data_IF_338181877645
#
_entry.id   IF_338181877645
#
_cell.length_a   1.000
_cell.length_b   1.000
_cell.length_c   1.000
_cell.angle_alpha   90.00
_cell.angle_beta   90.00
_cell.angle_gamma   90.00
#
_symmetry.space_group_name_H-M   'P 1'
#
loop_
_entity.id
_entity.type
_entity.pdbx_description
1 polymer ?
#
# COMPACT_ATOMS: atom_id res chain seq x y z
N UNK A 1 -27.85 17.84 30.33
CA UNK A 1 -25.90 17.88 30.99
C UNK A 1 -25.40 18.21 29.86
N UNK A 2 -24.75 19.42 30.34
CA UNK A 2 -23.53 20.25 29.15
C UNK A 2 -22.45 19.15 29.29
N UNK A 3 -21.99 18.52 28.12
CA UNK A 3 -21.36 17.42 27.69
C UNK A 3 -19.85 18.01 27.73
N UNK A 4 -18.81 17.63 28.56
CA UNK A 4 -17.61 18.17 28.87
C UNK A 4 -16.78 17.86 27.45
N UNK A 5 -16.26 18.74 27.41
CA UNK A 5 -14.88 18.94 25.71
C UNK A 5 -14.15 17.52 25.93
N UNK A 6 -14.01 16.95 25.21
CA UNK A 6 -12.92 15.60 24.81
C UNK A 6 -11.32 16.51 25.20
N UNK A 7 -10.61 15.78 26.09
CA UNK A 7 -9.33 16.10 26.55
C UNK A 7 -8.22 15.45 24.85
N UNK A 8 -7.40 15.93 24.59
CA UNK A 8 -6.23 15.59 23.31
C UNK A 8 -5.78 14.40 24.18
N UNK A 9 -5.21 13.64 24.03
CA UNK A 9 -4.32 12.22 24.21
C UNK A 9 -2.95 12.85 24.19
N UNK A 10 -2.34 12.42 25.32
CA UNK A 10 -0.95 12.92 25.40
C UNK A 10 0.25 12.46 24.43
N UNK A 11 1.13 12.71 23.73
CA UNK A 11 2.06 12.29 22.79
C UNK A 11 2.29 10.37 23.69
N UNK A 12 2.55 10.06 24.48
CA UNK A 12 3.13 9.20 25.04
C UNK A 12 2.05 8.40 25.82
N UNK A 13 0.61 8.61 25.84
CA UNK A 13 -0.46 7.89 25.84
C UNK A 13 -0.87 7.35 24.57
N UNK A 14 -0.44 8.00 23.28
CA UNK A 14 -0.84 7.74 22.16
C UNK A 14 0.21 6.34 21.63
N UNK A 15 1.32 6.76 22.01
CA UNK A 15 2.32 5.90 21.39
C UNK A 15 2.37 4.35 22.57
N UNK A 16 1.37 4.70 23.39
CA UNK A 16 1.61 3.39 24.68
C UNK A 16 0.20 2.89 24.25
N UNK A 17 -0.67 3.19 23.31
CA UNK A 17 -1.97 2.52 23.14
C UNK A 17 -1.55 2.36 21.53
N UNK A 18 -0.90 2.81 20.86
CA UNK A 18 -0.74 2.72 19.02
C UNK A 18 -1.01 1.21 18.87
N UNK A 19 -1.63 0.57 18.24
CA UNK A 19 -1.62 -0.78 17.78
C UNK A 19 -0.55 -0.99 16.25
N UNK A 20 0.62 -1.77 16.64
CA UNK A 20 1.92 -2.07 16.49
C UNK A 20 1.42 -2.55 15.11
N UNK A 21 0.79 -3.43 15.31
CA UNK A 21 0.34 -4.48 13.85
C UNK A 21 -0.58 -4.92 14.22
N UNK A 22 -1.73 -4.31 12.94
CA UNK A 22 -3.15 -4.31 13.08
C UNK A 22 -3.14 -6.32 12.27
N UNK A 23 -4.11 -6.31 13.01
CA UNK A 23 -4.42 -7.78 12.35
C UNK A 23 -5.98 -7.85 11.86
N UNK A 24 -6.03 -8.40 10.62
CA UNK A 24 -7.46 -8.57 10.16
C UNK A 24 -7.42 -10.12 9.79
N UNK A 25 -8.05 -11.25 10.59
CA UNK A 25 -7.97 -12.74 10.55
C UNK A 25 -8.61 -13.07 8.93
N UNK A 26 -9.52 -12.42 8.37
CA UNK A 26 -9.81 -12.58 7.13
C UNK A 26 -8.81 -12.82 5.95
N UNK A 27 -8.51 -11.34 6.08
CA UNK A 27 -7.55 -11.13 5.17
C UNK A 27 -6.22 -12.12 5.59
N UNK A 28 -5.57 -12.30 6.41
CA UNK A 28 -4.72 -13.34 6.40
C UNK A 28 -5.05 -14.77 6.07
N UNK A 29 -6.37 -15.28 6.24
CA UNK A 29 -6.67 -16.55 5.50
C UNK A 29 -6.69 -16.22 4.09
N UNK A 30 -7.55 -14.93 3.57
CA UNK A 30 -6.86 -15.12 2.06
C UNK A 30 -5.52 -14.69 1.49
N UNK A 31 -4.76 -14.43 2.32
CA UNK A 31 -3.61 -14.41 1.71
C UNK A 31 -2.74 -15.70 1.62
N UNK A 32 -2.64 -16.42 2.81
CA UNK A 32 -2.16 -17.74 2.92
C UNK A 32 -2.97 -18.69 1.93
N UNK A 33 -4.25 -18.77 1.62
CA UNK A 33 -4.85 -19.24 0.92
C UNK A 33 -4.36 -19.32 -0.83
N UNK A 34 -3.94 -18.02 -1.19
CA UNK A 34 -3.36 -17.43 -2.44
C UNK A 34 -2.02 -17.86 -2.36
N UNK A 35 -1.18 -17.66 -1.16
CA UNK A 35 0.15 -18.24 -1.56
C UNK A 35 -0.04 -20.10 -1.60
N UNK A 36 -0.81 -20.91 -1.43
CA UNK A 36 -0.19 -21.83 -1.00
C UNK A 36 -1.58 -22.42 -2.93
N UNK A 37 -2.60 -21.43 -3.37
CA UNK A 37 -2.97 -22.09 -4.45
C UNK A 37 -1.58 -21.62 -5.72
N UNK A 38 -1.04 -20.49 -5.51
CA UNK A 38 0.45 -20.31 -6.36
C UNK A 38 1.61 -21.00 -5.83
N UNK A 39 1.69 -21.81 -5.17
CA UNK A 39 2.99 -22.85 -4.44
C UNK A 39 2.48 -23.96 -5.17
N UNK A 40 1.01 -24.47 -5.39
CA UNK A 40 0.07 -25.54 -6.42
C UNK A 40 0.75 -25.48 -7.76
N UNK A 41 0.48 -24.34 -8.34
CA UNK A 41 0.64 -24.20 -9.61
C UNK A 41 1.77 -23.65 -10.47
N UNK A 42 2.77 -22.91 -9.28
CA UNK A 42 4.07 -23.12 -9.77
C UNK A 42 4.48 -24.54 -10.14
N UNK A 43 4.72 -24.64 -8.75
CA UNK A 43 5.33 -26.83 -8.77
C UNK A 43 4.51 -27.68 -10.01
N UNK A 44 3.52 -27.51 -10.59
CA UNK A 44 2.82 -28.26 -11.75
C UNK A 44 3.81 -27.90 -12.97
N UNK A 45 4.51 -26.44 -13.07
CA UNK A 45 4.85 -26.05 -14.25
C UNK A 45 6.58 -26.19 -14.09
N UNK A 46 6.93 -26.07 -12.59
CA UNK A 46 8.63 -26.26 -12.56
C UNK A 46 9.63 -26.38 -13.43
N UNK A 47 8.95 -27.45 -13.87
CA UNK A 47 10.43 -28.39 -14.59
C UNK A 47 9.91 -27.95 -16.13
N UNK A 48 8.49 -27.66 -16.30
CA UNK A 48 8.07 -26.94 -17.67
C UNK A 48 9.00 -25.94 -18.17
N UNK A 49 9.33 -24.88 -17.16
CA UNK A 49 9.49 -24.01 -17.27
C UNK A 49 11.02 -23.40 -17.50
N UNK A 50 11.87 -24.40 -17.63
CA UNK A 50 13.31 -24.95 -17.39
C UNK A 50 13.54 -25.05 -19.29
N UNK A 51 12.39 -24.97 -20.23
CA UNK A 51 12.59 -24.61 -21.33
C UNK A 51 12.50 -23.23 -21.67
N UNK A 52 12.98 -22.74 -23.14
CA UNK A 52 11.81 -21.47 -23.71
C UNK A 52 10.35 -22.04 -24.30
N UNK A 53 10.21 -23.29 -25.04
CA UNK A 53 9.11 -23.48 -25.05
C UNK A 53 7.96 -24.11 -23.92
N UNK A 54 8.45 -24.36 -22.63
CA UNK A 54 7.28 -24.33 -21.92
C UNK A 54 7.35 -23.17 -20.79
N UNK A 55 8.31 -22.40 -20.91
CA UNK A 55 8.08 -20.99 -20.46
C UNK A 55 7.20 -20.24 -21.15
N UNK A 56 7.41 -20.52 -22.79
CA UNK A 56 6.50 -19.91 -23.31
C UNK A 56 4.83 -20.23 -23.04
N UNK A 57 5.11 -21.83 -23.10
CA UNK A 57 3.48 -22.22 -22.97
C UNK A 57 2.18 -21.77 -21.51
N UNK A 58 3.82 -22.00 -20.44
CA UNK A 58 3.20 -21.29 -19.09
C UNK A 58 2.59 -19.44 -19.38
N UNK A 59 3.25 -18.76 -19.63
CA UNK A 59 2.99 -17.14 -19.34
C UNK A 59 1.65 -17.27 -20.63
N UNK A 60 1.55 -18.08 -21.84
CA UNK A 60 0.20 -18.06 -22.51
C UNK A 60 -0.67 -18.53 -21.78
N UNK A 61 -0.53 -19.42 -21.24
CA UNK A 61 -1.87 -20.41 -20.30
C UNK A 61 -2.34 -19.55 -19.03
N UNK A 62 -1.26 -19.01 -18.69
CA UNK A 62 -1.91 -18.57 -17.51
C UNK A 62 -1.74 -17.13 -16.90
N UNK A 63 -2.84 -16.14 -16.52
CA UNK A 63 -2.95 -15.18 -16.56
C UNK A 63 -1.59 -14.35 -15.52
N UNK A 64 -1.39 -15.09 -14.79
CA UNK A 64 -0.57 -14.34 -13.07
C UNK A 64 0.79 -15.01 -13.34
N UNK A 65 1.00 -15.92 -14.77
CA UNK A 65 2.88 -16.40 -14.96
C UNK A 65 3.69 -15.30 -14.60
N UNK A 66 3.71 -13.99 -14.70
CA UNK A 66 4.69 -13.64 -14.73
C UNK A 66 4.98 -12.86 -12.89
N UNK A 67 3.94 -12.66 -12.30
CA UNK A 67 4.07 -12.60 -11.25
C UNK A 67 4.44 -13.82 -10.29
N UNK A 68 4.15 -15.00 -10.27
CA UNK A 68 4.67 -16.10 -10.04
C UNK A 68 6.41 -16.37 -10.48
N UNK A 69 6.42 -16.18 -11.88
CA UNK A 69 7.98 -16.46 -12.14
C UNK A 69 8.92 -15.26 -11.62
N UNK A 70 8.29 -13.88 -11.53
CA UNK A 70 9.40 -12.94 -10.88
C UNK A 70 9.39 -13.24 -9.33
N UNK A 71 8.03 -13.75 -8.71
CA UNK A 71 7.92 -14.02 -6.77
C UNK A 71 9.50 -15.06 -6.75
N UNK A 72 8.82 -16.10 -7.70
CA UNK A 72 10.81 -17.36 -7.84
C UNK A 72 11.82 -16.75 -8.18
N UNK A 73 11.80 -15.92 -8.87
CA UNK A 73 13.43 -15.09 -8.92
C UNK A 73 14.12 -14.52 -8.15
N UNK A 74 12.88 -13.57 -7.26
CA UNK A 74 12.94 -13.13 -6.03
C UNK A 74 12.76 -11.49 -6.55
N UNK A 75 12.17 -11.10 -7.59
CA UNK A 75 12.88 -9.51 -8.03
C UNK A 75 10.70 -9.25 -7.79
N UNK A 76 11.33 -8.14 -7.28
CA UNK A 76 9.94 -7.32 -6.87
C UNK A 76 9.30 -6.80 -8.87
N UNK A 77 8.03 -7.10 -8.74
CA UNK A 77 7.13 -6.34 -9.65
C UNK A 77 7.71 -5.11 -10.45
N UNK A 78 8.11 -4.04 -9.05
CA UNK A 78 8.76 -3.10 -9.71
C UNK A 78 9.49 -2.83 -10.38
N UNK A 79 10.69 -3.32 -9.71
CA UNK A 79 11.62 -3.63 -10.52
C UNK A 79 11.64 -4.64 -11.84
N UNK A 80 10.91 -5.38 -11.93
CA UNK A 80 10.83 -5.96 -13.04
C UNK A 80 10.42 -5.11 -14.17
N UNK A 81 9.13 -4.20 -13.56
CA UNK A 81 8.43 -3.30 -15.00
C UNK A 81 9.54 -2.10 -15.14
N UNK A 82 10.48 -1.83 -14.41
CA UNK A 82 11.90 -0.74 -14.28
C UNK A 82 12.87 -1.88 -15.68
N UNK A 83 12.92 -2.73 -15.73
CA UNK A 83 13.91 -3.35 -16.62
C UNK A 83 13.26 -3.32 -17.77
N UNK A 84 11.97 -3.79 -17.65
CA UNK A 84 10.91 -3.62 -18.97
C UNK A 84 11.16 -2.55 -19.83
N UNK A 85 10.98 -1.29 -19.08
CA UNK A 85 10.87 -0.12 -19.44
C UNK A 85 12.19 0.08 -19.94
N UNK A 86 13.42 0.00 -19.50
CA UNK A 86 14.62 -0.06 -20.16
C UNK A 86 14.83 -0.94 -21.24
N UNK A 87 14.22 -2.08 -21.55
CA UNK A 87 14.39 -2.91 -22.51
C UNK A 87 13.82 -2.25 -23.59
N UNK A 88 12.21 -1.76 -23.70
CA UNK A 88 11.52 -0.95 -24.45
C UNK A 88 11.98 0.23 -25.24
N UNK A 89 13.18 1.28 -23.99
CA UNK A 89 13.80 2.30 -24.50
C UNK A 89 14.41 1.79 -25.46
N UNK A 90 15.64 0.60 -25.26
CA UNK A 90 16.85 0.23 -25.83
C UNK A 90 16.11 -0.23 -27.51
N UNK A 91 15.24 -0.48 -27.35
CA UNK A 91 14.44 -1.11 -28.94
C UNK A 91 14.10 -0.41 -29.70
N UNK A 92 14.64 0.98 -29.57
CA UNK A 92 13.64 2.63 -29.77
C UNK A 92 12.64 2.77 -29.39
N UNK A 93 11.18 2.26 -28.72
CA UNK A 93 10.26 2.82 -28.01
C UNK A 93 10.63 4.05 -27.11
N UNK A 94 9.80 4.76 -27.54
CA UNK A 94 9.14 5.99 -26.25
C UNK A 94 8.09 5.64 -25.53
N UNK A 95 8.47 4.93 -24.15
CA UNK A 95 7.28 4.84 -23.58
C UNK A 95 6.61 6.01 -22.61
N UNK A 96 5.37 6.57 -23.20
CA UNK A 96 4.71 7.26 -22.29
C UNK A 96 4.41 6.87 -20.82
N UNK A 97 4.32 5.50 -20.90
CA UNK A 97 3.70 4.78 -19.32
C UNK A 97 4.57 3.27 -19.35
N UNK A 98 4.56 3.00 -17.84
CA UNK A 98 5.42 1.73 -17.61
C UNK A 98 4.13 0.56 -17.66
N UNK A 99 4.43 -0.39 -18.44
CA UNK A 99 3.85 -1.66 -18.19
C UNK A 99 3.25 -1.92 -17.61
N UNK A 100 2.12 -2.42 -16.96
CA UNK A 100 1.41 -3.54 -16.03
C UNK A 100 1.92 -4.45 -16.40
N UNK A 101 1.73 -6.04 -15.33
CA UNK A 101 2.42 -6.98 -15.55
C UNK A 101 1.26 -7.61 -16.46
N UNK A 102 0.11 -7.36 -16.36
CA UNK A 102 -0.46 -7.87 -17.29
C UNK A 102 -1.15 -7.30 -18.81
N UNK A 103 -0.46 -5.97 -18.56
CA UNK A 103 0.20 -5.53 -20.29
C UNK A 103 1.15 -6.36 -20.79
N UNK A 104 2.06 -6.03 -20.24
CA UNK A 104 3.75 -6.54 -20.23
C UNK A 104 3.05 -8.39 -21.09
N UNK A 105 2.50 -9.02 -20.41
CA UNK A 105 2.32 -10.30 -20.90
C UNK A 105 1.42 -10.39 -22.23
N UNK A 106 0.34 -9.38 -22.38
CA UNK A 106 -0.58 -9.42 -23.65
C UNK A 106 0.74 -9.06 -24.81
N UNK A 107 1.30 -8.12 -24.16
CA UNK A 107 2.75 -7.69 -25.35
C UNK A 107 3.32 -8.75 -25.85
N UNK A 108 3.68 -9.35 -25.01
CA UNK A 108 4.64 -10.82 -25.18
C UNK A 108 3.57 -11.84 -25.68
N UNK A 109 2.26 -11.66 -25.71
CA UNK A 109 1.28 -13.09 -26.35
C UNK A 109 0.96 -12.57 -28.13
N UNK A 110 1.05 -11.19 -27.82
CA UNK A 110 0.58 -10.64 -29.24
C UNK A 110 1.94 -10.51 -30.14
N UNK A 111 3.02 -10.26 -29.75
CA UNK A 111 4.52 -10.10 -29.92
C UNK A 111 5.54 -11.37 -30.01
N UNK A 112 5.80 -12.34 -31.04
CA UNK A 112 6.72 -12.90 -31.17
C UNK A 112 8.36 -12.70 -30.27
N UNK A 113 8.37 -10.98 -30.96
CA UNK A 113 10.04 -10.64 -30.46
C UNK A 113 9.87 -10.48 -28.97
N UNK A 114 8.85 -9.38 -28.33
CA UNK A 114 8.49 -9.63 -27.27
C UNK A 114 8.45 -10.76 -26.27
N UNK A 115 7.77 -11.54 -26.35
CA UNK A 115 8.26 -12.94 -26.06
C UNK A 115 9.55 -13.28 -25.86
N UNK A 116 10.20 -13.27 -26.87
CA UNK A 116 11.48 -13.82 -27.08
C UNK A 116 12.84 -12.74 -26.20
N UNK A 117 12.87 -11.87 -26.37
CA UNK A 117 13.14 -10.81 -25.50
C UNK A 117 12.87 -11.22 -23.84
N UNK A 118 12.20 -11.04 -23.37
CA UNK A 118 11.77 -10.86 -22.07
C UNK A 118 12.26 -12.95 -21.87
N UNK A 119 11.76 -13.66 -22.51
CA UNK A 119 11.99 -15.23 -21.90
C UNK A 119 13.22 -15.15 -21.88
N UNK A 120 14.17 -14.48 -23.17
CA UNK A 120 15.80 -14.60 -22.53
C UNK A 120 16.34 -13.95 -20.88
N UNK A 121 15.55 -12.76 -21.01
CA UNK A 121 16.05 -12.31 -19.95
C UNK A 121 15.69 -13.06 -19.00
N UNK A 122 14.43 -13.63 -18.86
CA UNK A 122 14.40 -14.42 -17.26
C UNK A 122 15.08 -15.83 -17.58
N UNK A 123 15.37 -16.37 -18.77
CA UNK A 123 16.05 -17.78 -18.51
C UNK A 123 18.02 -17.43 -18.33
N UNK A 124 18.16 -16.24 -19.15
CA UNK A 124 19.57 -16.10 -19.09
C UNK A 124 20.19 -14.77 -19.22
N UNK A 125 18.99 -13.82 -18.35
CA UNK A 125 19.86 -12.54 -17.85
C UNK A 125 20.94 -12.27 -17.34
N UNK A 126 21.32 -13.20 -16.48
CA UNK A 126 22.76 -13.87 -15.92
C UNK A 126 23.81 -13.73 -16.52
N UNK A 127 23.49 -14.60 -17.95
CA UNK A 127 24.55 -15.32 -18.73
C UNK A 127 24.65 -14.23 -20.03
N UNK A 128 24.06 -12.73 -20.04
CA UNK A 128 23.70 -11.90 -21.15
C UNK A 128 24.29 -10.83 -20.87
N UNK A 129 25.90 -10.63 -21.52
CA UNK A 129 26.49 -9.59 -21.69
C UNK A 129 26.15 -8.42 -22.31
N UNK A 130 25.14 -8.84 -22.94
CA UNK A 130 24.00 -7.28 -23.48
C UNK A 130 23.59 -6.83 -23.16
N UNK A 131 23.14 -7.31 -21.39
CA UNK A 131 22.29 -6.85 -19.77
C UNK A 131 23.29 -6.28 -18.98
N UNK A 132 24.68 -6.52 -18.95
CA UNK A 132 25.34 -6.04 -17.91
C UNK A 132 26.10 -4.93 -18.20
N UNK A 133 25.67 -4.52 -19.56
CA UNK A 133 26.34 -2.61 -19.62
C UNK A 133 24.60 -2.03 -18.90
N UNK A 134 23.69 -2.36 -18.75
CA UNK A 134 22.28 -1.41 -18.77
C UNK A 134 21.58 -1.85 -17.18
N UNK A 135 22.27 -3.34 -17.05
CA UNK A 135 21.12 -3.82 -15.61
C UNK A 135 22.42 -4.21 -14.59
N UNK A 136 22.78 -3.53 -13.73
CA UNK A 136 23.85 -4.10 -12.46
C UNK A 136 23.54 -5.53 -12.36
N UNK A 137 25.07 -6.38 -12.02
CA UNK A 137 25.17 -7.52 -11.84
C UNK A 137 24.18 -8.25 -10.47
N UNK A 138 24.12 -7.23 -9.51
CA UNK A 138 23.20 -7.81 -8.26
C UNK A 138 21.68 -8.03 -8.60
N UNK A 139 21.20 -7.49 -10.05
CA UNK A 139 19.87 -7.70 -10.12
C UNK A 139 20.22 -8.69 -11.36
N UNK A 140 20.74 -9.08 -12.29
CA UNK A 140 20.97 -9.79 -13.18
C UNK A 140 21.06 -11.19 -12.75
N UNK A 141 21.57 -11.47 -11.34
CA UNK A 141 21.97 -12.77 -10.63
C UNK A 141 21.06 -13.70 -10.58
N UNK A 142 19.90 -12.37 -10.37
CA UNK A 142 18.60 -13.69 -10.47
C UNK A 142 17.26 -13.85 -11.56
N UNK A 143 18.24 -13.56 -12.78
CA UNK A 143 17.59 -13.90 -13.93
C UNK A 143 18.04 -15.31 -14.48
N UNK A 144 18.14 -16.34 -13.89
CA UNK A 144 17.97 -17.86 -14.31
C UNK A 144 17.08 -18.78 -13.86
N UNK A 145 16.41 -19.09 -14.35
CA UNK A 145 15.53 -20.11 -15.13
C UNK A 145 15.97 -21.69 -15.45
N UNK A 146 17.03 -22.17 -14.54
CA UNK A 146 17.60 -23.66 -14.90
C UNK A 146 17.34 -24.36 -13.52
N UNK A 147 18.17 -25.42 -13.91
CA UNK A 147 17.52 -26.82 -13.07
C UNK A 147 18.23 -26.36 -11.90
N UNK A 148 18.95 -25.75 -11.46
CA UNK A 148 19.76 -25.61 -10.10
C UNK A 148 18.42 -24.64 -9.56
N UNK A 149 17.80 -23.91 -9.82
CA UNK A 149 16.86 -22.49 -9.73
C UNK A 149 15.64 -23.65 -9.55
N UNK A 150 15.31 -24.50 -10.55
CA UNK A 150 14.14 -25.27 -10.20
C UNK A 150 14.33 -26.18 -8.96
N UNK A 151 15.27 -26.99 -8.68
CA UNK A 151 16.25 -27.93 -7.45
C UNK A 151 16.18 -26.98 -6.35
N UNK A 152 16.22 -25.63 -5.91
CA UNK A 152 15.78 -25.03 -5.10
C UNK A 152 15.09 -24.94 -4.49
N UNK A 153 13.53 -24.75 -5.43
CA UNK A 153 12.32 -24.64 -4.72
C UNK A 153 11.78 -25.60 -4.94
N UNK A 154 12.28 -26.78 -5.08
CA UNK A 154 11.53 -28.15 -4.44
C UNK A 154 11.85 -28.04 -3.25
N UNK A 155 11.79 -27.08 -2.26
CA UNK A 155 11.95 -27.20 -1.15
C UNK A 155 10.82 -25.89 -1.06
N UNK A 156 9.37 -26.69 -0.21
CA UNK A 156 8.40 -25.73 -0.08
C UNK A 156 8.16 -24.72 1.02
N UNK A 157 8.99 -24.68 2.03
CA UNK A 157 9.49 -23.72 2.91
C UNK A 157 9.81 -22.10 2.06
N UNK A 158 10.99 -22.68 1.35
CA UNK A 158 11.50 -21.95 0.41
C UNK A 158 10.74 -21.22 -0.47
N UNK A 159 10.24 -21.80 -1.16
CA UNK A 159 8.88 -21.43 -2.49
C UNK A 159 8.15 -20.22 -1.28
N UNK A 160 7.46 -20.79 -0.08
CA UNK A 160 6.73 -20.61 0.52
C UNK A 160 6.90 -18.96 0.28
N UNK A 161 8.12 -18.98 0.95
CA UNK A 161 8.54 -17.42 1.53
C UNK A 161 9.17 -16.57 0.43
N UNK A 162 9.58 -16.82 -0.91
CA UNK A 162 9.37 -15.89 -2.05
C UNK A 162 8.37 -15.49 -2.55
N UNK A 163 7.05 -16.80 -2.16
CA UNK A 163 6.34 -16.23 -2.49
C UNK A 163 5.22 -15.34 -2.13
N UNK A 164 5.44 -15.51 -0.59
CA UNK A 164 5.02 -14.60 0.05
C UNK A 164 5.68 -13.20 0.21
N UNK A 165 7.11 -13.44 -0.27
CA UNK A 165 7.52 -11.92 -0.28
C UNK A 165 7.09 -11.18 -1.52
N UNK A 166 6.79 -11.98 -2.93
CA UNK A 166 5.82 -11.27 -3.33
C UNK A 166 4.51 -11.08 -3.55
N UNK A 167 3.88 -10.99 -2.74
CA UNK A 167 2.56 -10.75 -1.51
C UNK A 167 2.89 -9.16 -1.02
N UNK A 168 3.79 -9.26 -0.69
CA UNK A 168 4.39 -8.08 0.36
C UNK A 168 3.77 -6.53 0.16
N UNK A 169 3.55 -6.68 -0.89
CA UNK A 169 3.38 -4.93 -1.40
C UNK A 169 1.71 -4.94 -1.42
N UNK A 170 1.06 -6.17 -1.53
CA UNK A 170 -0.39 -6.42 -2.10
C UNK A 170 -1.27 -6.25 -0.50
N UNK A 171 -0.41 -6.91 0.01
CA UNK A 171 -0.61 -7.01 1.59
C UNK A 171 -0.88 -5.74 2.21
N UNK A 172 0.12 -5.10 1.97
CA UNK A 172 0.24 -3.48 3.19
C UNK A 172 -0.42 -2.85 2.77
N UNK A 173 -0.96 -2.83 1.34
CA UNK A 173 -1.97 -2.21 0.34
C UNK A 173 -3.20 -2.16 1.17
N UNK A 174 -3.53 -3.54 1.21
CA UNK A 174 -5.25 -4.63 1.60
C UNK A 174 -5.13 -4.09 3.10
N UNK A 175 -4.25 -4.43 3.66
CA UNK A 175 -4.11 -3.85 5.36
C UNK A 175 -4.33 -2.32 5.74
N UNK A 176 -3.83 -1.93 4.75
CA UNK A 176 -4.41 -0.30 5.23
C UNK A 176 -5.75 -0.05 4.90
N UNK A 177 -6.05 -0.56 3.80
CA UNK A 177 -7.50 -0.61 3.25
C UNK A 177 -8.91 -0.89 4.22
N UNK A 178 -8.13 -2.38 5.24
CA UNK A 178 -8.53 -3.15 5.77
C UNK A 178 -8.86 -1.82 7.61
N UNK A 179 -7.40 -1.56 7.44
CA UNK A 179 -7.79 -0.63 9.05
C UNK A 179 -8.71 0.74 8.61
N UNK A 180 -8.55 1.48 7.21
CA UNK A 180 -9.45 2.22 7.40
C UNK A 180 -10.56 2.15 6.99
N UNK A 181 -11.01 0.88 6.77
CA UNK A 181 -12.83 0.46 7.24
C UNK A 181 -12.83 0.14 7.94
N UNK A 182 -12.31 -0.43 9.22
CA UNK A 182 -12.22 -0.67 10.59
C UNK A 182 -12.95 1.05 11.24
N UNK A 183 -11.53 1.85 10.88
CA UNK A 183 -11.83 3.16 11.65
C UNK A 183 -12.55 4.13 11.09
N UNK A 184 -13.68 3.87 9.70
CA UNK A 184 -14.37 4.41 9.24
C UNK A 184 -15.83 4.34 9.33
N UNK A 185 -16.38 2.58 9.55
CA UNK A 185 -16.74 2.51 9.74
C UNK A 185 -17.63 2.61 11.06
N UNK A 186 -16.14 2.50 12.16
CA UNK A 186 -16.60 3.12 13.70
C UNK A 186 -17.69 4.79 13.63
N UNK A 187 -16.96 5.22 13.05
CA UNK A 187 -17.06 6.72 12.84
C UNK A 187 -18.58 6.73 11.99
N UNK A 188 -18.89 6.58 11.08
CA UNK A 188 -19.97 6.34 10.57
C UNK A 188 -21.08 5.43 11.05
N UNK A 189 -21.49 4.34 12.03
CA UNK A 189 -22.11 4.04 12.89
C UNK A 189 -22.53 4.83 13.88
N UNK A 190 -21.61 5.85 14.27
CA UNK A 190 -22.10 7.23 15.03
C UNK A 190 -22.72 8.12 14.93
N UNK A 191 -22.60 9.05 13.20
CA UNK A 191 -22.98 9.57 12.61
C UNK A 191 -24.23 9.22 12.20
N UNK A 192 -24.52 8.17 12.04
CA UNK A 192 -26.16 6.87 11.34
C UNK A 192 -26.72 7.11 12.81
N UNK A 193 -26.11 7.11 13.88
CA UNK A 193 -26.93 6.62 14.97
C UNK A 193 -27.82 8.18 15.49
N UNK A 194 -26.61 9.33 15.35
CA UNK A 194 -27.28 10.84 15.78
C UNK A 194 -28.24 11.54 14.59
N UNK A 195 -28.31 10.30 13.36
CA UNK A 195 -28.56 11.15 11.83
C UNK A 195 -27.75 12.41 11.60
N UNK A 196 -26.34 12.70 11.30
CA UNK A 196 -25.45 12.84 10.88
C UNK A 196 -25.32 13.09 9.30
N UNK A 197 -25.18 13.44 8.52
CA UNK A 197 -24.41 13.27 7.06
C UNK A 197 -22.83 13.21 7.00
N UNK A 198 -22.36 12.53 6.15
CA UNK A 198 -20.81 12.68 6.05
C UNK A 198 -20.45 12.19 4.63
N UNK A 199 -19.14 12.59 4.41
CA UNK A 199 -18.69 12.18 2.75
C UNK A 199 -17.03 11.45 3.10
N UNK A 200 -17.11 10.52 2.07
CA UNK A 200 -15.70 9.37 2.16
C UNK A 200 -15.52 9.99 1.33
N UNK A 201 -13.69 9.40 1.61
CA UNK A 201 -12.79 9.71 0.45
C UNK A 201 -13.68 10.60 -0.65
N UNK A 202 -13.93 11.79 -0.26
CA UNK A 202 -14.09 12.99 -0.89
C UNK A 202 -12.96 14.18 -1.00
N UNK A 203 -13.19 15.10 -1.55
CA UNK A 203 -11.89 16.25 -1.82
C UNK A 203 -12.92 17.59 -1.53
N UNK A 204 -12.16 17.27 -0.24
CA UNK A 204 -12.35 18.79 0.65
C UNK A 204 -11.63 20.25 0.09
N UNK A 205 -12.42 21.39 -0.25
CA UNK A 205 -11.86 22.39 -1.09
C UNK A 205 -11.16 23.13 0.54
N UNK A 206 -11.55 22.99 1.23
CA UNK A 206 -10.45 23.44 2.16
C UNK A 206 -9.32 22.98 2.63
N UNK A 207 -9.37 21.51 2.55
CA UNK A 207 -8.10 20.90 2.45
C UNK A 207 -7.18 20.63 1.55
N UNK A 208 -7.86 21.44 0.81
CA UNK A 208 -7.09 21.27 -1.32
C UNK A 208 -6.84 19.49 -1.43
N UNK A 209 -7.75 18.39 -0.45
CA UNK A 209 -7.18 17.21 -1.00
C UNK A 209 -7.97 16.49 -0.75
N UNK A 210 -8.52 14.86 -0.96
CA UNK A 210 -9.14 14.09 -0.31
C UNK A 210 -9.09 13.90 1.00
N UNK A 211 -10.34 13.99 2.02
CA UNK A 211 -9.76 13.39 3.23
C UNK A 211 -10.51 12.17 3.28
N UNK A 212 -10.67 11.61 4.77
CA UNK A 212 -10.90 10.10 4.69
C UNK A 212 -12.52 9.96 5.00
N UNK A 213 -12.81 10.98 5.87
CA UNK A 213 -13.95 10.68 6.58
C UNK A 213 -14.14 12.88 6.72
N UNK A 214 -15.29 12.99 6.15
CA UNK A 214 -15.93 14.92 6.26
C UNK A 214 -17.25 14.80 6.77
N UNK A 215 -17.49 15.51 7.88
CA UNK A 215 -18.55 15.19 8.87
C UNK A 215 -18.93 17.20 8.88
N UNK A 216 -19.87 17.41 8.64
CA UNK A 216 -21.17 16.86 7.91
C UNK A 216 -21.22 16.22 6.06
N UNK A 217 -20.42 17.16 5.48
CA UNK A 217 -20.26 16.78 4.13
C UNK A 217 -18.68 17.79 3.96
N UNK A 218 -18.21 17.01 2.46
CA UNK A 218 -17.07 18.17 1.93
C UNK A 218 -17.13 19.02 1.77
N UNK A 219 -18.09 20.38 1.31
CA UNK A 219 -18.42 21.71 1.07
C UNK A 219 -17.84 22.55 1.99
N UNK A 220 -18.65 21.66 3.42
CA UNK A 220 -18.44 22.77 4.60
C UNK A 220 -18.19 21.43 5.92
N UNK A 221 -17.11 21.15 5.90
CA UNK A 221 -16.94 19.99 6.83
C UNK A 221 -16.76 21.30 8.34
N UNK A 222 -17.05 20.34 9.64
CA UNK A 222 -16.63 20.79 10.84
C UNK A 222 -15.87 20.10 11.06
N UNK A 223 -15.78 18.43 11.30
CA UNK A 223 -15.18 17.88 11.46
C UNK A 223 -14.56 17.00 10.36
N UNK A 224 -12.71 16.85 10.05
CA UNK A 224 -12.56 16.41 8.86
C UNK A 224 -11.38 15.49 9.45
N UNK A 225 -11.43 14.00 9.06
CA UNK A 225 -10.54 13.16 9.73
C UNK A 225 -10.02 12.60 8.69
N UNK A 226 -8.66 12.52 8.86
CA UNK A 226 -7.71 11.51 8.03
C UNK A 226 -7.11 10.41 8.72
N UNK A 227 -7.44 8.98 7.77
CA UNK A 227 -7.21 7.76 8.34
C UNK A 227 -6.03 7.36 7.65
N UNK A 228 -4.91 6.95 8.67
CA UNK A 228 -3.57 6.28 7.97
C UNK A 228 -2.71 4.89 8.54
N UNK A 229 -2.34 3.99 7.90
CA UNK A 229 -1.82 3.04 8.74
C UNK A 229 -0.25 2.66 8.50
N UNK A 230 0.77 2.22 8.76
CA UNK A 230 2.29 2.56 8.35
C UNK A 230 2.68 0.96 9.12
N UNK A 231 3.10 -0.32 8.51
CA UNK A 231 4.22 -0.94 9.60
C UNK A 231 5.72 -0.21 9.09
N UNK A 232 5.77 0.26 8.02
CA UNK A 232 7.34 0.32 7.73
C UNK A 232 7.11 1.93 7.59
N UNK A 233 8.41 2.06 7.70
CA UNK A 233 8.94 3.47 7.80
C UNK A 233 8.98 4.25 6.02
N UNK A 234 8.74 5.25 5.40
CA UNK A 234 8.58 5.67 4.02
C UNK A 234 8.77 6.98 3.73
N UNK A 235 9.11 7.67 2.87
CA UNK A 235 9.04 9.17 2.55
C UNK A 235 7.25 9.69 2.54
N UNK A 236 6.16 8.53 2.45
CA UNK A 236 4.74 8.72 2.05
C UNK A 236 4.48 9.89 3.77
N UNK A 237 5.14 9.00 4.64
CA UNK A 237 4.76 9.77 6.07
C UNK A 237 5.28 11.15 6.17
N UNK A 238 6.70 11.44 5.50
CA UNK A 238 6.97 13.11 5.69
C UNK A 238 6.12 13.60 4.85
N UNK A 239 5.48 13.42 4.10
CA UNK A 239 4.52 14.03 3.45
C UNK A 239 3.07 14.00 3.69
N UNK A 240 3.15 13.26 4.54
CA UNK A 240 1.34 13.52 5.08
C UNK A 240 1.68 14.33 6.10
N UNK A 241 2.98 14.27 7.24
CA UNK A 241 2.81 14.94 8.12
C UNK A 241 2.70 16.75 7.78
N UNK A 242 3.99 16.68 6.71
CA UNK A 242 3.57 18.12 6.16
C UNK A 242 2.47 18.87 5.88
N UNK A 243 1.59 18.14 5.14
CA UNK A 243 0.06 17.83 4.61
C UNK A 243 -0.67 18.34 5.75
N UNK A 244 -0.65 17.69 6.72
CA UNK A 244 -1.30 17.65 7.98
C UNK A 244 -0.94 19.31 8.88
N UNK A 245 0.53 19.57 8.66
CA UNK A 245 0.69 20.77 8.82
C UNK A 245 0.62 22.23 8.26
N UNK A 246 0.40 22.06 6.95
CA UNK A 246 0.01 22.68 5.97
C UNK A 246 -1.82 23.25 6.35
N UNK A 247 -2.50 22.27 6.22
CA UNK A 247 -3.86 21.84 6.44
C UNK A 247 -4.31 22.37 7.92
N UNK A 248 -3.73 22.32 9.23
CA UNK A 248 -3.91 22.85 9.92
C UNK A 248 -3.31 24.08 10.37
N UNK A 249 -2.56 24.59 9.45
CA UNK A 249 -2.16 26.33 9.52
C UNK A 249 -3.26 26.92 8.73
N UNK A 250 -3.84 26.49 8.02
CA UNK A 250 -5.18 27.28 7.16
C UNK A 250 -6.45 27.14 8.36
N UNK A 251 -6.93 25.85 8.65
CA UNK A 251 -7.74 26.06 9.90
C UNK A 251 -7.74 26.94 10.83
N UNK A 252 -6.01 27.12 11.51
CA UNK A 252 -5.80 28.00 12.45
C UNK A 252 -6.27 29.04 12.16
N UNK A 253 -6.20 29.68 11.16
CA UNK A 253 -6.74 31.30 10.59
C UNK A 253 -8.32 31.18 10.74
N UNK A 254 -8.88 29.70 9.37
CA UNK A 254 -9.95 30.39 9.62
C UNK A 254 -10.89 30.45 11.08
N UNK A 255 -10.30 29.44 11.89
CA UNK A 255 -10.86 29.34 13.13
C UNK A 255 -11.02 30.69 14.01
N UNK A 256 -10.08 31.58 13.80
CA UNK A 256 -9.80 32.86 14.81
C UNK A 256 -11.06 33.63 15.26
N UNK A 257 -11.65 33.80 16.29
CA UNK A 257 -12.66 34.57 17.15
C UNK A 257 -13.66 33.40 16.53
N UNK A 258 -13.91 32.25 17.07
CA UNK A 258 -14.94 31.42 16.47
C UNK A 258 -14.73 30.45 17.60
N UNK A 259 -16.51 30.39 17.95
CA UNK A 259 -16.46 29.55 19.59
C UNK A 259 -16.34 27.97 19.03
N UNK A 260 -15.93 27.12 19.57
CA UNK A 260 -15.73 25.61 19.73
C UNK A 260 -16.80 25.01 18.74
N UNK A 261 -17.93 25.83 18.95
CA UNK A 261 -19.02 24.85 18.05
C UNK A 261 -19.08 25.09 16.60
N UNK A 262 -17.81 26.08 16.45
CA UNK A 262 -18.03 26.88 15.20
C UNK A 262 -16.69 26.71 14.35
N UNK A 263 -15.89 26.24 15.07
CA UNK A 263 -14.63 25.47 14.50
C UNK A 263 -14.79 24.50 13.71
N UNK A 264 -13.78 24.43 12.69
CA UNK A 264 -13.27 23.04 12.06
C UNK A 264 -12.65 22.23 12.33
N UNK A 265 -12.93 21.42 12.61
CA UNK A 265 -11.74 20.39 13.69
C UNK A 265 -10.97 19.45 12.52
N UNK A 266 -9.88 19.78 12.67
CA UNK A 266 -8.54 18.28 11.93
C UNK A 266 -8.42 17.00 12.66
N UNK A 267 -8.57 15.89 12.49
CA UNK A 267 -8.30 14.86 13.41
C UNK A 267 -6.96 13.51 12.64
N UNK A 268 -6.62 13.43 13.19
CA UNK A 268 -5.36 12.42 12.32
C UNK A 268 -5.66 11.03 13.24
N UNK A 269 -6.05 9.98 12.79
CA UNK A 269 -6.18 8.71 12.94
C UNK A 269 -5.03 7.83 12.42
N UNK A 270 -4.12 7.84 13.25
CA UNK A 270 -2.99 6.93 12.69
C UNK A 270 -2.07 5.25 13.84
N UNK A 271 -2.33 4.40 13.30
CA UNK A 271 -1.59 3.19 13.55
C UNK A 271 -0.36 2.55 12.45
N UNK A 272 0.36 1.74 13.58
CA UNK A 272 1.45 1.28 12.89
C UNK A 272 2.85 1.57 13.21
N UNK A 273 3.80 0.08 13.39
CA UNK A 273 5.14 0.35 14.19
C UNK A 273 5.77 1.54 13.44
N UNK A 274 5.43 1.52 12.02
CA UNK A 274 6.07 2.83 11.22
C UNK A 274 6.28 4.26 11.71
N UNK A 275 5.13 4.57 11.88
CA UNK A 275 4.58 5.75 12.91
C UNK A 275 5.28 6.25 13.82
N UNK A 276 5.35 4.95 15.03
CA UNK A 276 6.32 5.20 16.66
C UNK A 276 7.38 5.16 16.22
N UNK A 277 8.28 4.33 15.03
CA UNK A 277 9.35 4.79 14.39
C UNK A 277 10.37 6.10 13.97
N UNK A 278 8.82 7.20 13.55
CA UNK A 278 9.19 8.43 12.89
C UNK A 278 8.52 9.52 13.81
N UNK A 279 9.36 9.41 14.88
CA UNK A 279 9.22 10.47 15.86
C UNK A 279 8.89 11.56 15.43
N UNK A 280 9.83 12.35 15.15
CA UNK A 280 9.79 13.43 14.46
C UNK A 280 8.39 13.97 13.37
N UNK A 281 7.97 13.11 12.84
CA UNK A 281 6.86 13.29 11.91
C UNK A 281 5.51 12.94 12.48
N UNK A 282 5.25 11.97 13.66
CA UNK A 282 4.56 11.71 14.72
C UNK A 282 4.27 13.05 15.83
N UNK A 283 5.41 13.92 16.55
CA UNK A 283 5.46 14.76 16.82
C UNK A 283 4.43 16.00 16.01
N UNK A 284 5.00 16.09 14.91
CA UNK A 284 4.14 17.24 14.09
C UNK A 284 2.95 17.09 13.66
N UNK A 285 2.60 15.94 13.39
CA UNK A 285 1.25 15.69 13.71
C UNK A 285 0.49 15.63 14.96
N UNK A 286 1.06 15.10 15.92
CA UNK A 286 0.62 15.62 17.28
C UNK A 286 0.13 17.33 17.21
N UNK A 287 0.94 17.91 17.34
CA UNK A 287 1.03 19.47 17.63
C UNK A 287 0.17 19.95 16.57
N UNK A 288 -0.15 19.40 15.51
CA UNK A 288 -1.04 20.41 14.66
C UNK A 288 -2.48 20.26 14.44
N UNK A 289 -2.56 18.81 14.79
CA UNK A 289 -3.88 17.93 14.64
C UNK A 289 -4.45 18.40 15.88
N UNK A 290 -6.40 18.96 15.86
CA UNK A 290 -6.79 18.76 16.96
C UNK A 290 -7.21 17.82 18.18
N UNK A 291 -6.91 16.91 17.08
CA UNK A 291 -7.02 15.14 17.84
C UNK A 291 -6.00 14.30 17.44
N UNK A 292 -4.87 13.73 17.69
CA UNK A 292 -4.07 12.99 17.39
C UNK A 292 -4.71 11.16 18.06
N UNK A 293 -5.44 10.36 17.46
CA UNK A 293 -6.30 9.09 17.84
C UNK A 293 -5.91 8.22 17.05
N UNK A 294 -6.00 6.89 17.90
CA UNK A 294 -5.36 4.99 17.12
C UNK A 294 -6.79 4.37 17.72
N UNK A 295 -6.09 3.11 17.22
CA UNK A 295 -7.35 2.30 16.86
C UNK A 295 -8.67 1.97 18.63
N UNK A 296 -7.07 2.10 19.47
CA UNK A 296 -7.54 1.59 20.80
C UNK A 296 -8.45 2.91 21.47
N UNK A 297 -7.92 4.13 20.87
CA UNK A 297 -8.82 5.45 21.32
C UNK A 297 -10.24 6.00 20.15
N UNK A 298 -10.18 5.24 19.35
CA UNK A 298 -11.17 5.66 18.24
C UNK A 298 -12.70 6.02 18.95
N UNK A 299 -13.10 5.37 20.45
CA UNK A 299 -14.26 5.49 20.95
C UNK A 299 -14.45 7.06 21.44
N UNK A 300 -13.33 8.06 21.17
CA UNK A 300 -12.78 9.53 21.38
C UNK A 300 -13.50 10.10 20.27
N UNK A 301 -13.84 9.45 19.20
CA UNK A 301 -14.83 10.10 18.32
C UNK A 301 -16.26 10.60 18.70
N UNK A 302 -16.35 9.31 19.18
CA UNK A 302 -18.15 9.59 19.66
C UNK A 302 -18.19 10.88 20.62
N UNK A 303 -17.35 10.95 21.28
CA UNK A 303 -17.76 12.23 22.22
C UNK A 303 -17.38 13.98 21.60
N UNK A 304 -16.26 13.39 20.69
CA UNK A 304 -15.76 14.48 19.87
C UNK A 304 -17.06 14.92 18.95
N UNK A 305 -17.58 13.69 18.59
CA UNK A 305 -19.31 14.50 17.57
C UNK A 305 -19.76 14.70 18.62
N UNK A 306 -19.86 14.20 20.02
CA UNK A 306 -21.37 14.68 20.41
C UNK A 306 -20.91 15.72 20.98
N UNK A 307 -19.66 16.30 21.07
CA UNK A 307 -19.61 17.93 21.65
C UNK A 307 -19.15 19.19 20.72
N UNK A 308 -18.81 18.55 19.25
CA UNK A 308 -18.68 19.47 18.23
C UNK A 308 -19.82 19.80 17.14
N UNK A 309 -21.04 18.75 16.91
CA UNK A 309 -22.06 18.57 16.24
C UNK A 309 -23.50 18.92 17.17
#
# INVERSE_FOLDING_TARGET
MQKSKPVPLKLEEFIKTTTMFYIDEELEKEFDAAVEDDIKKIKTELLGITTEEGLEKYIRRDPNSLDRITSVLNISEEKFKRIITMLRIKQGFMPTSEWSMSTLRTQMIESPDWMRVVNRLLMYGKRLSEYQDVIPDFYLDNFSIDATTVGRLANDDDMRRLIKKGYEGRYSNKIGDSFFNRVSSSIIKKCDKEGITYAIKETVPLAGKKISVAIPDAKHPRIMVDVTYGITTSSTQSTFASTVEKICSNLREKNLGKSDKEKTLYISVIDGAGWVARQSDLNKIHRCSDYLINLNSIGMMDTIIEYYL
#
